data_IF_685664983970
#
_entry.id   IF_685664983970
#
_cell.length_a   1.000
_cell.length_b   1.000
_cell.length_c   1.000
_cell.angle_alpha   90.00
_cell.angle_beta   90.00
_cell.angle_gamma   90.00
#
_symmetry.space_group_name_H-M   'P 1'
#
loop_
_entity.id
_entity.type
_entity.pdbx_description
1 polymer ?
#
# COMPACT_ATOMS: atom_id res chain seq x y z
N UNK A 1 -1.93 -7.00 -21.09
CA UNK A 1 -1.87 -8.55 -20.41
C UNK A 1 -1.53 -8.34 -19.14
N UNK A 2 -2.21 -8.11 -17.84
CA UNK A 2 -2.29 -7.85 -16.94
C UNK A 2 -1.33 -8.44 -15.49
N UNK A 3 -0.40 -9.54 -15.94
CA UNK A 3 -0.15 -11.10 -15.21
C UNK A 3 -0.59 -11.56 -14.34
N UNK A 4 -2.13 -11.42 -14.51
CA UNK A 4 -2.85 -12.04 -13.65
C UNK A 4 -3.21 -11.29 -12.38
N UNK A 5 -2.53 -10.18 -12.67
CA UNK A 5 -2.95 -8.71 -11.31
C UNK A 5 -5.01 -8.51 -11.10
N UNK A 6 -5.33 -8.12 -12.52
CA UNK A 6 -6.68 -8.33 -12.56
C UNK A 6 -7.68 -9.39 -12.34
N UNK A 7 -7.16 -10.43 -12.36
CA UNK A 7 -8.48 -11.27 -11.97
C UNK A 7 -8.44 -11.49 -10.56
N UNK A 8 -7.79 -10.88 -9.57
CA UNK A 8 -7.46 -11.50 -7.91
C UNK A 8 -8.78 -10.34 -7.40
N UNK A 9 -9.85 -11.43 -6.97
CA UNK A 9 -11.25 -9.99 -6.54
C UNK A 9 -10.75 -8.92 -5.52
N UNK A 10 -11.55 -7.68 -5.76
CA UNK A 10 -11.45 -7.12 -4.81
C UNK A 10 -12.44 -7.66 -3.18
N UNK A 11 -11.83 -7.45 -2.40
CA UNK A 11 -12.87 -7.45 -0.96
C UNK A 11 -13.79 -6.20 -0.81
N UNK A 12 -15.11 -6.03 -0.64
CA UNK A 12 -15.48 -4.66 -0.83
C UNK A 12 -15.97 -4.70 0.85
N UNK A 13 -16.08 -5.91 1.59
CA UNK A 13 -16.63 -6.09 2.92
C UNK A 13 -15.81 -5.16 3.66
N UNK A 14 -14.07 -4.92 3.50
CA UNK A 14 -13.51 -3.82 4.46
C UNK A 14 -13.50 -2.46 3.58
N UNK A 15 -14.12 -2.09 3.21
CA UNK A 15 -14.27 -0.71 2.91
C UNK A 15 -14.44 0.06 3.92
N UNK A 16 -15.09 1.09 4.33
CA UNK A 16 -15.52 1.70 5.52
C UNK A 16 -15.03 1.53 6.81
N UNK A 17 -13.59 0.49 7.10
CA UNK A 17 -12.85 0.48 8.34
C UNK A 17 -11.65 1.19 8.44
N UNK A 18 -10.92 1.61 9.64
CA UNK A 18 -10.17 2.50 10.23
C UNK A 18 -8.69 1.84 9.85
N UNK A 19 -8.62 1.00 8.70
CA UNK A 19 -7.20 0.49 8.33
C UNK A 19 -6.93 1.66 6.78
N UNK A 20 -7.75 1.78 6.45
CA UNK A 20 -7.44 3.17 5.39
C UNK A 20 -6.72 4.66 6.10
N UNK A 21 -6.95 4.75 7.19
CA UNK A 21 -6.28 6.17 7.22
C UNK A 21 -5.01 6.00 8.73
N UNK A 22 -4.43 4.44 8.47
CA UNK A 22 -3.35 4.36 9.47
C UNK A 22 -1.86 3.67 8.72
N UNK A 23 -1.37 4.07 9.05
CA UNK A 23 0.20 4.03 8.41
C UNK A 23 1.20 3.38 9.40
N UNK A 24 2.08 2.10 8.94
CA UNK A 24 3.21 2.28 10.17
C UNK A 24 4.32 2.48 9.17
N UNK A 25 5.12 3.93 9.62
CA UNK A 25 5.96 3.99 8.60
C UNK A 25 7.30 3.43 8.67
N UNK A 26 8.06 2.10 7.87
CA UNK A 26 9.36 1.87 8.07
C UNK A 26 10.46 2.73 7.36
N UNK A 27 11.80 2.48 8.55
CA UNK A 27 12.77 2.98 8.08
C UNK A 27 13.06 3.03 6.52
N UNK A 28 13.47 4.14 6.10
CA UNK A 28 13.87 5.57 6.62
C UNK A 28 12.37 6.99 6.45
N UNK A 29 11.46 5.72 6.32
CA UNK A 29 9.99 7.30 6.45
C UNK A 29 9.79 7.26 7.94
N UNK A 30 9.20 8.81 7.76
CA UNK A 30 8.89 8.83 9.12
C UNK A 30 7.32 9.34 8.97
N UNK A 31 6.54 9.64 9.78
CA UNK A 31 4.88 10.51 10.03
C UNK A 31 4.85 11.70 9.61
N UNK A 32 4.30 12.01 8.31
CA UNK A 32 3.69 12.91 7.64
C UNK A 32 2.88 14.15 8.31
N UNK A 33 1.67 13.01 8.80
CA UNK A 33 0.28 13.56 9.42
C UNK A 33 -0.05 12.39 9.89
N UNK A 34 -1.25 12.77 11.77
CA UNK A 34 -2.08 12.43 12.48
C UNK A 34 -3.00 12.30 11.91
N UNK A 35 -3.84 10.85 12.18
CA UNK A 35 -5.53 10.58 12.09
C UNK A 35 -5.79 11.57 13.00
N UNK A 36 -7.25 11.21 13.67
CA UNK A 36 -8.02 12.11 14.85
C UNK A 36 -7.65 11.40 15.82
N UNK A 37 -7.41 10.18 15.72
CA UNK A 37 -6.89 8.95 16.91
C UNK A 37 -5.61 9.88 17.78
N UNK A 38 -4.82 10.06 16.69
CA UNK A 38 -3.19 10.67 16.92
C UNK A 38 -2.30 9.61 16.04
N UNK A 39 -2.64 8.65 15.76
CA UNK A 39 -1.99 7.34 14.85
C UNK A 39 -0.89 8.15 13.54
N UNK A 40 -0.16 7.97 12.89
CA UNK A 40 0.17 8.22 11.82
C UNK A 40 -0.69 7.94 10.48
N UNK A 41 -0.79 9.28 10.05
CA UNK A 41 -1.67 8.82 8.22
C UNK A 41 -0.47 9.91 7.52
N UNK A 42 -0.32 9.34 6.42
CA UNK A 42 0.65 9.72 5.31
C UNK A 42 2.67 9.50 6.01
N UNK A 43 3.22 9.65 5.38
CA UNK A 43 4.40 8.88 4.85
C UNK A 43 5.64 10.54 4.74
N UNK A 44 6.48 11.09 5.39
CA UNK A 44 7.57 11.93 4.78
C UNK A 44 9.14 10.80 4.68
N UNK A 45 9.84 11.45 3.02
CA UNK A 45 10.99 10.59 3.27
C UNK A 45 12.60 12.05 2.74
N UNK A 46 12.96 12.47 3.92
CA UNK A 46 13.86 13.62 3.72
C UNK A 46 14.74 13.31 3.13
N UNK A 47 15.39 11.78 3.00
CA UNK A 47 16.62 11.07 1.66
C UNK A 47 16.26 10.40 1.16
N UNK A 48 16.80 9.84 -0.09
CA UNK A 48 16.88 8.80 -0.95
C UNK A 48 15.81 8.93 -2.07
N UNK A 49 16.41 7.99 -2.89
CA UNK A 49 14.78 7.87 -4.04
C UNK A 49 14.18 7.20 -3.82
N UNK A 50 13.19 7.14 -3.72
CA UNK A 50 12.02 6.36 -3.43
C UNK A 50 10.86 6.47 -4.98
N UNK A 51 9.63 5.14 -5.21
CA UNK A 51 8.89 4.88 -6.23
C UNK A 51 7.27 5.29 -5.55
N UNK A 52 6.59 5.38 -5.96
CA UNK A 52 5.35 5.72 -5.83
C UNK A 52 4.45 4.74 -6.96
N UNK A 53 3.42 4.19 -6.44
CA UNK A 53 2.53 3.22 -7.25
C UNK A 53 1.71 3.52 -6.57
N UNK A 54 0.52 4.27 -7.60
CA UNK A 54 -0.78 4.84 -7.35
C UNK A 54 -1.72 3.69 -8.36
N UNK A 55 -2.68 2.79 -7.51
CA UNK A 55 -3.57 1.74 -7.64
C UNK A 55 -4.54 2.52 -7.79
N UNK A 56 -5.38 1.90 -9.06
CA UNK A 56 -6.65 2.38 -9.32
C UNK A 56 -7.70 1.78 -8.07
N UNK A 57 -7.64 0.83 -7.23
CA UNK A 57 -7.85 0.41 -6.33
C UNK A 57 -7.54 0.36 -4.58
N UNK A 58 -7.75 0.12 -3.94
CA UNK A 58 -7.37 -0.14 -2.36
C UNK A 58 -6.41 -1.48 -2.35
N UNK A 59 -5.19 -1.15 -1.75
CA UNK A 59 -4.37 -2.77 -1.75
C UNK A 59 -5.04 -3.62 -0.46
N UNK A 60 -5.37 -3.19 0.43
CA UNK A 60 -6.20 -3.27 1.16
C UNK A 60 -6.98 -4.70 1.13
N UNK A 61 -7.74 -4.58 0.12
CA UNK A 61 -9.08 -5.14 -0.25
C UNK A 61 -8.70 -6.11 -1.34
N UNK A 62 -7.33 -6.11 -1.75
CA UNK A 62 -7.15 -6.81 -3.26
C UNK A 62 -6.72 -8.22 -2.66
N UNK A 63 -7.69 -9.24 -2.84
CA UNK A 63 -7.31 -11.07 -2.28
C UNK A 63 -6.64 -11.16 -0.96
N UNK A 64 -5.87 -12.37 -1.03
CA UNK A 64 -5.39 -12.60 0.24
C UNK A 64 -4.40 -11.96 0.71
N UNK A 65 -3.56 -12.07 1.90
CA UNK A 65 -2.37 -11.83 1.60
C UNK A 65 -0.77 -12.20 1.49
N UNK A 66 -1.31 -13.59 0.57
CA UNK A 66 -0.56 -13.95 -0.73
C UNK A 66 -0.59 -13.02 -1.69
N UNK A 67 -1.71 -12.92 -2.17
CA UNK A 67 -2.07 -11.79 -3.39
C UNK A 67 -1.22 -10.35 -3.07
N UNK A 68 -1.27 -9.95 -1.84
CA UNK A 68 -0.96 -8.98 -1.47
C UNK A 68 0.78 -8.94 -1.89
N UNK A 69 0.95 -9.61 -1.42
CA UNK A 69 2.65 -10.20 -1.07
C UNK A 69 3.31 -10.43 -2.93
N UNK A 70 2.34 -10.79 -3.50
CA UNK A 70 2.57 -11.75 -5.14
C UNK A 70 2.84 -9.91 -5.89
N UNK A 71 1.71 -9.37 -5.57
CA UNK A 71 1.13 -7.74 -5.95
C UNK A 71 2.84 -6.89 -5.67
N UNK A 72 3.38 -7.12 -4.16
CA UNK A 72 4.66 -6.24 -4.23
C UNK A 72 5.92 -7.07 -4.67
N UNK A 73 5.87 -8.05 -4.83
CA UNK A 73 7.11 -8.91 -5.46
C UNK A 73 7.18 -8.43 -6.62
N UNK A 74 5.93 -8.38 -7.85
CA UNK A 74 6.21 -8.08 -9.13
C UNK A 74 6.00 -6.56 -9.49
N UNK A 75 5.77 -5.45 -8.41
CA UNK A 75 6.00 -4.47 -8.46
C UNK A 75 7.58 -4.15 -8.41
N UNK A 76 8.33 -4.83 -7.30
CA UNK A 76 9.73 -4.55 -6.64
C UNK A 76 10.68 -5.01 -8.00
N UNK A 77 10.02 -6.46 -8.92
CA UNK A 77 10.85 -6.67 -10.12
C UNK A 77 10.72 -5.94 -11.22
N UNK A 78 9.53 -5.10 -11.44
CA UNK A 78 9.48 -4.49 -12.50
C UNK A 78 9.68 -3.01 -12.65
N UNK A 79 10.17 -2.11 -11.40
CA UNK A 79 10.77 -0.93 -11.01
C UNK A 79 12.10 -1.36 -10.86
N UNK A 80 12.40 -2.63 -10.47
CA UNK A 80 14.26 -3.06 -10.42
C UNK A 80 14.88 -2.12 -8.91
N UNK A 81 15.78 -2.47 -8.47
CA UNK A 81 16.27 -1.20 -7.19
C UNK A 81 15.85 0.53 -7.88
#
# INVERSE_FOLDING_TARGET
MTDGIGAIPLDHSILGASFEDRITPIAPATAAFTDDSTAADGLNLASGAYKVIFLAFPLEAYGTAADKAAFMTKSFTYFGP
#
